data_IF_048743696645
#
_entry.id   IF_048743696645
#
_cell.length_a   1.000
_cell.length_b   1.000
_cell.length_c   1.000
_cell.angle_alpha   90.00
_cell.angle_beta   90.00
_cell.angle_gamma   90.00
#
_symmetry.space_group_name_H-M   'P 1'
#
loop_
_entity.id
_entity.type
_entity.pdbx_description
1 polymer ?
#
# COMPACT_ATOMS: atom_id res chain seq x y z
N UNK A 1 -18.60 26.22 7.88
CA UNK A 1 -18.00 25.46 6.88
C UNK A 1 -16.09 25.88 7.01
N UNK A 2 -15.36 25.22 7.22
CA UNK A 2 -14.04 25.74 7.20
C UNK A 2 -13.78 25.48 5.37
N UNK A 3 -12.47 26.32 5.28
CA UNK A 3 -11.90 26.20 3.93
C UNK A 3 -11.50 25.56 3.65
N UNK A 4 -12.05 24.86 2.77
CA UNK A 4 -11.15 23.37 2.00
C UNK A 4 -9.95 23.72 1.69
N UNK A 5 -9.21 22.64 1.54
CA UNK A 5 -7.52 21.81 1.41
C UNK A 5 -7.08 23.18 0.20
N UNK A 6 -6.29 24.58 0.00
CA UNK A 6 -5.37 25.05 -0.74
C UNK A 6 -4.72 24.00 -1.01
N UNK A 7 -4.68 23.92 -2.62
CA UNK A 7 -3.24 23.45 -3.33
C UNK A 7 -1.96 24.15 -2.83
N UNK A 8 -1.21 24.20 -2.01
CA UNK A 8 -0.35 24.22 -1.67
C UNK A 8 0.82 24.11 -2.71
N UNK A 9 1.85 25.38 -2.66
CA UNK A 9 2.76 25.03 -3.65
C UNK A 9 3.39 23.85 -3.62
N UNK A 10 3.84 22.70 -4.51
CA UNK A 10 5.04 21.53 -4.24
C UNK A 10 6.09 21.61 -3.86
N UNK A 11 6.55 20.92 -2.95
CA UNK A 11 7.65 20.95 -2.02
C UNK A 11 9.21 20.87 -3.39
N UNK A 12 9.79 21.81 -3.80
CA UNK A 12 10.94 21.60 -4.68
C UNK A 12 11.77 20.31 -3.48
N UNK A 13 12.21 18.81 -4.11
CA UNK A 13 12.37 18.11 -3.03
C UNK A 13 13.89 18.58 -2.38
N UNK A 14 13.32 18.53 -0.64
CA UNK A 14 14.09 19.03 0.33
C UNK A 14 15.12 18.05 0.69
N UNK A 15 14.46 16.53 0.11
CA UNK A 15 15.68 15.88 0.62
C UNK A 15 16.23 14.98 -0.56
N UNK A 16 17.49 14.45 -0.96
CA UNK A 16 18.15 13.55 -1.55
C UNK A 16 17.29 13.18 -1.93
N UNK A 17 16.68 12.28 -2.87
CA UNK A 17 15.81 11.20 -2.98
C UNK A 17 16.38 9.74 -2.69
N UNK A 18 15.61 8.96 -2.28
CA UNK A 18 15.95 7.65 -2.21
C UNK A 18 14.71 7.03 -1.14
N UNK A 19 14.70 5.96 -1.00
CA UNK A 19 14.11 4.94 -0.10
C UNK A 19 13.47 5.28 1.09
N UNK A 20 11.86 5.33 1.23
CA UNK A 20 11.24 5.15 2.57
C UNK A 20 10.73 3.65 2.69
N UNK A 21 11.48 2.78 3.83
CA UNK A 21 11.00 1.58 4.17
C UNK A 21 10.10 1.74 4.65
N UNK A 22 8.81 1.14 5.02
CA UNK A 22 7.62 1.46 5.85
C UNK A 22 6.95 0.29 6.41
N UNK A 23 6.34 0.01 7.18
CA UNK A 23 5.69 -1.12 8.20
C UNK A 23 4.74 -0.40 8.85
N UNK A 24 3.78 -1.00 8.74
CA UNK A 24 2.47 -0.46 9.98
C UNK A 24 1.87 -1.99 10.34
N UNK A 25 1.66 -1.74 11.85
CA UNK A 25 0.40 -2.28 12.62
C UNK A 25 -0.26 -2.11 12.53
N UNK A 26 -1.68 -2.80 12.79
CA UNK A 26 -2.91 -2.08 12.15
C UNK A 26 -3.84 -3.18 13.54
N UNK A 27 -5.15 -2.52 13.77
CA UNK A 27 -6.42 -3.25 14.15
C UNK A 27 -6.74 -4.02 13.94
N UNK A 28 -6.33 -4.97 12.98
CA UNK A 28 -7.04 -5.65 12.11
C UNK A 28 -6.51 -5.41 10.11
N UNK A 29 -6.87 -6.31 9.64
CA UNK A 29 -6.33 -6.46 8.11
C UNK A 29 -6.95 -5.68 6.75
N UNK A 30 -8.49 -4.71 7.28
CA UNK A 30 -8.73 -4.68 5.72
C UNK A 30 -8.13 -2.56 6.50
N UNK A 31 -7.88 -2.15 5.29
CA UNK A 31 -7.52 -0.81 5.51
C UNK A 31 -9.05 0.27 5.76
N UNK A 32 -9.79 -0.46 5.07
CA UNK A 32 -11.35 0.24 4.72
C UNK A 32 -11.88 -0.15 6.01
N UNK A 33 -11.81 -0.31 6.94
CA UNK A 33 -12.35 -1.16 8.38
C UNK A 33 -11.85 -0.89 9.90
N UNK A 34 -10.07 -1.09 9.56
CA UNK A 34 -9.22 -1.01 10.78
C UNK A 34 -8.08 0.49 10.22
N UNK A 35 -7.70 0.39 11.88
CA UNK A 35 -6.79 1.79 11.81
C UNK A 35 -5.00 1.11 11.98
N UNK A 36 -4.63 1.97 11.65
CA UNK A 36 -3.12 1.80 11.85
C UNK A 36 -3.01 2.25 13.35
N UNK A 37 -1.95 1.48 14.45
CA UNK A 37 -1.94 1.92 15.56
C UNK A 37 -0.08 1.51 15.88
N UNK A 38 0.18 0.92 15.24
CA UNK A 38 2.23 1.88 15.02
C UNK A 38 2.41 2.04 13.44
N UNK A 39 2.94 2.80 13.73
CA UNK A 39 4.12 3.43 12.01
C UNK A 39 5.68 3.31 12.05
N UNK A 40 6.44 2.64 11.22
CA UNK A 40 7.85 2.75 11.34
C UNK A 40 8.21 3.56 9.73
N UNK A 41 9.01 3.91 9.84
CA UNK A 41 9.83 4.77 8.84
C UNK A 41 11.04 4.23 8.62
N UNK A 42 11.70 3.51 7.98
CA UNK A 42 13.42 3.96 7.85
C UNK A 42 13.65 4.07 6.68
N UNK A 43 14.70 5.11 6.73
CA UNK A 43 14.94 5.88 5.78
C UNK A 43 16.39 5.52 5.24
N UNK A 44 16.53 5.88 3.93
CA UNK A 44 17.74 4.97 3.10
C UNK A 44 18.00 6.37 1.69
N UNK A 45 18.98 6.69 1.64
CA UNK A 45 20.08 7.45 0.50
C UNK A 45 19.38 6.49 -1.05
N UNK A 46 19.84 7.16 -2.47
CA UNK A 46 19.68 6.88 -3.09
C UNK A 46 20.76 5.33 -3.24
N UNK A 47 21.75 5.41 -2.32
CA UNK A 47 22.91 4.31 -2.50
C UNK A 47 22.28 3.37 -1.40
N UNK A 48 21.52 3.70 -1.03
CA UNK A 48 21.00 2.80 -0.03
C UNK A 48 21.52 2.25 1.52
N UNK A 49 22.25 3.74 1.35
CA UNK A 49 22.69 4.07 3.18
C UNK A 49 21.60 4.53 3.98
N UNK A 50 21.71 4.38 5.00
CA UNK A 50 20.82 4.73 6.33
C UNK A 50 20.79 6.16 6.80
N UNK A 51 19.85 6.77 6.53
CA UNK A 51 20.19 8.34 6.84
C UNK A 51 19.36 8.82 8.16
N UNK A 52 17.89 7.80 8.11
CA UNK A 52 17.18 8.05 9.64
C UNK A 52 16.01 7.20 10.02
N UNK A 53 15.20 7.24 11.23
CA UNK A 53 14.42 6.31 11.62
C UNK A 53 13.00 6.77 12.22
N UNK A 54 12.05 6.39 11.87
CA UNK A 54 11.10 7.21 12.89
C UNK A 54 9.69 5.78 13.03
N UNK A 55 9.49 6.20 14.73
CA UNK A 55 8.43 5.17 14.76
C UNK A 55 7.94 5.80 15.90
N UNK A 56 6.00 5.46 16.11
CA UNK A 56 5.76 5.91 16.68
C UNK A 56 3.92 4.91 16.90
N UNK A 57 3.70 4.71 18.36
CA UNK A 57 2.09 3.97 18.55
C UNK A 57 1.34 5.27 18.24
N UNK A 58 0.26 4.99 17.36
CA UNK A 58 -1.11 5.77 17.74
C UNK A 58 -2.27 5.38 18.18
N UNK A 59 -3.02 6.33 18.31
CA UNK A 59 -4.26 6.06 18.99
C UNK A 59 -5.24 5.51 18.38
N UNK A 60 -5.75 4.85 17.76
CA UNK A 60 -6.87 4.01 16.81
C UNK A 60 -8.28 4.78 16.98
N UNK A 61 -8.33 5.61 18.37
CA UNK A 61 -9.60 6.09 18.75
C UNK A 61 -10.66 4.48 18.81
N UNK A 62 -10.12 3.63 19.13
CA UNK A 62 -10.66 2.54 19.52
C UNK A 62 -9.96 1.12 19.82
N UNK A 63 -10.05 -0.25 19.80
CA UNK A 63 -9.59 -1.23 20.55
C UNK A 63 -8.73 -1.47 19.68
N UNK A 64 -7.43 -1.67 20.06
CA UNK A 64 -5.87 -2.53 19.52
C UNK A 64 -6.13 -3.29 18.44
N UNK A 65 -6.91 -3.88 18.69
CA UNK A 65 -6.86 -5.49 17.44
C UNK A 65 -6.64 -6.46 18.42
N UNK A 66 -6.07 -7.29 17.36
CA UNK A 66 -5.06 -8.48 17.84
C UNK A 66 -3.92 -8.56 18.54
N UNK A 67 -3.99 -8.16 19.48
CA UNK A 67 -2.32 -8.06 20.15
C UNK A 67 -1.76 -9.24 20.52
N UNK A 68 -2.06 -10.21 20.16
CA UNK A 68 -0.79 -12.01 20.26
C UNK A 68 -0.22 -11.37 18.90
N UNK A 69 -0.41 -10.80 17.89
CA UNK A 69 0.24 -10.43 16.50
C UNK A 69 1.51 -9.28 16.91
N UNK A 70 0.98 -8.03 17.27
CA UNK A 70 1.89 -7.21 17.10
C UNK A 70 2.29 -6.67 18.48
N UNK A 71 1.65 -7.29 19.73
CA UNK A 71 1.99 -7.02 20.77
C UNK A 71 1.73 -5.67 21.82
N UNK A 72 1.12 -5.19 20.77
CA UNK A 72 0.62 -3.49 21.47
C UNK A 72 -0.96 -3.78 22.53
N UNK A 73 -0.73 -3.33 23.33
CA UNK A 73 -1.85 -3.90 24.59
C UNK A 73 -2.13 -1.99 24.51
N UNK A 74 -3.44 -2.27 24.84
CA UNK A 74 -4.54 -1.08 24.98
C UNK A 74 -3.92 -0.07 25.71
N UNK A 75 -3.23 -0.04 26.73
CA UNK A 75 -2.22 0.62 27.54
C UNK A 75 -1.24 1.29 27.10
N UNK A 76 -0.88 0.76 25.85
CA UNK A 76 0.78 1.00 24.99
C UNK A 76 0.08 2.38 24.46
N UNK A 77 -1.20 2.32 24.15
CA UNK A 77 -1.82 3.75 23.37
C UNK A 77 -2.28 4.48 24.30
N UNK A 78 -2.54 4.51 25.31
CA UNK A 78 -2.80 5.88 26.41
C UNK A 78 -2.25 7.15 25.94
N UNK A 79 -2.34 7.89 25.28
CA UNK A 79 -1.98 9.05 25.08
C UNK A 79 -0.79 9.26 23.68
N UNK A 80 -0.74 7.89 23.05
CA UNK A 80 -0.15 8.29 22.52
C UNK A 80 -0.79 9.20 20.96
N UNK A 81 0.01 9.82 20.18
CA UNK A 81 -0.53 10.87 19.14
C UNK A 81 -1.91 10.04 18.09
N UNK A 82 -2.41 10.97 17.70
CA UNK A 82 -3.84 10.11 16.71
C UNK A 82 -3.05 10.00 15.06
N UNK A 83 -3.07 9.78 14.10
CA UNK A 83 -2.77 9.47 12.63
C UNK A 83 -2.64 11.15 12.34
N UNK A 84 -3.48 12.39 12.48
CA UNK A 84 -3.99 13.69 12.32
C UNK A 84 -2.27 14.33 12.47
N UNK A 85 -1.95 14.02 13.91
CA UNK A 85 -0.98 14.88 14.50
C UNK A 85 0.13 14.99 13.66
N UNK A 86 0.66 13.12 13.62
CA UNK A 86 2.08 13.20 13.11
C UNK A 86 2.04 12.88 11.75
N UNK A 87 1.27 13.55 11.05
CA UNK A 87 0.62 13.34 9.27
C UNK A 87 1.55 14.36 8.52
N UNK A 88 1.88 15.32 8.89
CA UNK A 88 2.83 16.39 8.39
C UNK A 88 4.19 15.92 8.65
N UNK A 89 4.87 15.34 9.20
CA UNK A 89 5.93 14.60 9.78
C UNK A 89 5.76 13.50 8.55
N UNK A 90 5.24 12.69 8.62
CA UNK A 90 5.32 11.15 8.24
C UNK A 90 5.33 11.65 6.42
N UNK A 91 4.56 13.03 6.06
CA UNK A 91 4.30 13.52 4.22
C UNK A 91 6.46 14.04 4.30
N UNK A 92 6.58 14.24 5.41
CA UNK A 92 7.66 14.91 4.94
C UNK A 92 8.95 14.28 5.04
N UNK A 93 8.56 12.76 5.79
CA UNK A 93 9.70 11.48 5.17
C UNK A 93 9.74 10.78 4.27
N UNK A 94 8.10 11.07 3.82
CA UNK A 94 7.91 10.07 2.37
C UNK A 94 8.19 10.99 1.32
N UNK A 95 7.72 12.19 1.52
CA UNK A 95 7.85 12.77 0.24
C UNK A 95 9.15 13.05 -0.81
N UNK A 96 9.43 12.63 -1.92
CA UNK A 96 10.28 12.45 -2.70
C UNK A 96 10.96 11.27 -3.16
N UNK A 97 10.75 10.52 -1.93
CA UNK A 97 11.21 8.75 -1.60
C UNK A 97 10.27 7.57 -2.52
N UNK A 98 10.76 6.24 -2.86
CA UNK A 98 10.61 5.05 -3.27
C UNK A 98 9.70 4.53 -1.95
N UNK A 99 8.59 4.19 -2.04
CA UNK A 99 7.89 3.33 -0.84
C UNK A 99 8.36 2.29 -1.10
N UNK A 100 8.96 1.97 0.08
CA UNK A 100 9.28 0.08 0.16
C UNK A 100 8.83 -0.58 1.20
N UNK A 101 7.91 -2.08 0.95
CA UNK A 101 7.78 -2.66 2.15
C UNK A 101 7.93 -4.19 1.79
N UNK A 102 7.89 -4.79 2.83
CA UNK A 102 7.40 -6.39 2.42
C UNK A 102 5.83 -6.91 2.51
N UNK A 103 5.77 -6.71 1.24
CA UNK A 103 4.36 -6.70 0.53
C UNK A 103 3.73 -5.48 0.62
N UNK A 104 4.79 -4.38 0.54
CA UNK A 104 4.37 -2.91 0.23
C UNK A 104 3.09 -2.73 -0.11
N UNK A 105 2.03 -3.04 -0.77
CA UNK A 105 0.46 -3.02 -1.40
C UNK A 105 0.01 -2.65 0.79
N UNK A 106 -0.29 -3.84 1.01
CA UNK A 106 -0.75 -3.51 2.38
C UNK A 106 -0.52 -2.47 3.32
N UNK A 107 0.55 -1.96 3.50
CA UNK A 107 1.14 -1.04 4.22
C UNK A 107 0.83 0.02 3.37
N UNK A 108 1.22 0.32 2.38
CA UNK A 108 0.67 1.39 1.06
C UNK A 108 -0.71 1.89 1.37
N UNK A 109 -2.02 1.03 1.58
CA UNK A 109 -3.31 1.23 1.74
C UNK A 109 -3.55 1.61 2.84
N UNK A 110 -3.18 1.18 3.68
CA UNK A 110 -2.69 0.88 5.70
C UNK A 110 -2.74 2.94 4.93
N UNK A 111 -1.67 3.21 4.85
CA UNK A 111 -1.14 4.86 4.84
C UNK A 111 -2.02 5.72 4.07
N UNK A 112 -2.43 5.48 2.40
CA UNK A 112 -3.08 6.12 1.97
C UNK A 112 -4.46 6.08 2.65
N UNK A 113 -4.73 5.11 3.39
CA UNK A 113 -6.42 5.01 3.98
C UNK A 113 -6.71 5.84 5.32
N UNK A 114 -5.83 6.25 5.91
CA UNK A 114 -5.24 7.23 6.78
C UNK A 114 -5.58 8.70 6.68
N UNK A 115 -4.05 8.70 5.23
CA UNK A 115 -4.32 10.15 4.80
C UNK A 115 -5.38 10.39 4.00
N UNK A 116 -6.00 9.58 3.57
CA UNK A 116 -7.81 9.84 3.08
C UNK A 116 -8.26 9.91 3.85
N UNK A 117 -9.20 9.69 5.02
CA UNK A 117 -9.35 10.18 6.56
C UNK A 117 -9.38 11.79 7.35
N UNK A 118 -8.28 11.81 6.98
CA UNK A 118 -7.84 13.28 7.49
C UNK A 118 -7.57 14.33 6.23
N UNK A 119 -8.60 13.76 4.58
CA UNK A 119 -8.77 14.69 3.77
C UNK A 119 -7.63 15.20 2.53
N UNK A 120 -6.27 14.37 3.09
CA UNK A 120 -5.12 14.55 2.34
C UNK A 120 -4.75 13.13 1.61
N UNK A 121 -5.10 12.71 0.71
CA UNK A 121 -4.67 11.68 0.44
C UNK A 121 -3.67 11.65 -0.41
N UNK A 122 -2.55 10.39 -0.21
CA UNK A 122 -1.58 9.87 -1.05
C UNK A 122 -1.45 9.98 -2.46
N UNK A 123 -0.49 11.04 -2.84
CA UNK A 123 -0.47 11.31 -4.55
C UNK A 123 -0.30 9.34 -4.69
N UNK A 124 0.18 9.18 -6.24
CA UNK A 124 0.15 8.09 -6.46
C UNK A 124 1.84 8.11 -6.51
N UNK A 125 2.61 7.11 -5.91
CA UNK A 125 3.68 7.37 -5.63
C UNK A 125 4.64 5.73 -6.55
N UNK A 126 6.11 5.46 -6.86
CA UNK A 126 7.07 4.41 -6.79
C UNK A 126 6.90 3.38 -5.67
N UNK A 127 6.44 2.47 -5.31
CA UNK A 127 6.29 0.86 -4.79
C UNK A 127 7.65 0.11 -5.25
N UNK A 128 8.05 -0.06 -4.34
CA UNK A 128 8.97 -1.29 -4.30
C UNK A 128 8.62 -2.44 -2.93
N UNK A 129 8.54 -3.73 -3.49
CA UNK A 129 8.32 -4.59 -2.88
C UNK A 129 9.64 -5.87 -2.24
N UNK A 130 9.94 -5.79 -1.28
CA UNK A 130 10.95 -6.43 -1.23
C UNK A 130 10.67 -8.30 -1.23
N UNK A 131 9.38 -8.81 -0.61
CA UNK A 131 8.77 -9.94 -1.35
C UNK A 131 8.79 -9.97 -3.00
N UNK A 132 8.65 -9.68 -3.72
CA UNK A 132 8.80 -9.54 -5.43
C UNK A 132 10.31 -9.69 -5.61
N UNK A 133 11.23 -9.00 -4.80
CA UNK A 133 12.72 -8.55 -5.08
C UNK A 133 13.32 -10.10 -4.58
N UNK A 134 12.49 -11.14 -3.06
CA UNK A 134 13.07 -11.85 -2.58
C UNK A 134 12.64 -13.08 -4.19
N UNK A 135 11.63 -13.22 -4.46
CA UNK A 135 11.25 -14.51 -5.30
C UNK A 135 12.53 -14.22 -6.30
N UNK A 136 12.79 -13.43 -6.93
CA UNK A 136 13.73 -13.13 -8.18
C UNK A 136 15.13 -13.61 -7.26
N UNK A 137 15.35 -12.99 -6.39
CA UNK A 137 16.53 -12.95 -5.89
C UNK A 137 17.31 -14.19 -5.05
N UNK A 138 16.54 -14.81 -4.11
CA UNK A 138 16.48 -15.66 -3.01
C UNK A 138 15.24 -17.36 -3.48
N UNK A 139 15.88 -17.76 -4.63
CA UNK A 139 15.15 -19.10 -5.00
C UNK A 139 15.06 -20.14 -4.24
N UNK A 140 16.04 -20.09 -2.99
CA UNK A 140 16.64 -20.99 -2.05
C UNK A 140 15.86 -20.95 -0.85
N UNK A 141 15.03 -19.43 -0.72
CA UNK A 141 13.87 -19.38 0.19
C UNK A 141 12.51 -20.46 0.38
N UNK A 142 12.92 -20.98 1.55
CA UNK A 142 11.21 -21.99 1.93
C UNK A 142 9.92 -21.74 1.90
N UNK A 143 10.09 -20.06 2.07
CA UNK A 143 8.99 -19.02 1.68
C UNK A 143 9.05 -17.67 1.75
N UNK A 144 8.28 -16.77 1.22
CA UNK A 144 7.96 -15.72 1.08
C UNK A 144 8.23 -14.80 1.90
N UNK A 145 7.37 -14.86 3.38
CA UNK A 145 7.56 -14.24 4.65
C UNK A 145 8.71 -13.44 4.73
N UNK A 146 8.94 -12.34 5.63
CA UNK A 146 10.01 -11.60 5.43
C UNK A 146 10.76 -12.65 6.46
N UNK A 147 10.84 -13.45 7.46
CA UNK A 147 11.49 -14.05 7.91
C UNK A 147 12.30 -15.57 7.14
N UNK A 148 11.12 -15.97 6.39
CA UNK A 148 11.62 -16.46 5.70
C UNK A 148 13.40 -16.40 4.81
N UNK A 149 13.03 -14.99 4.33
CA UNK A 149 13.69 -14.04 3.50
C UNK A 149 15.01 -13.58 4.38
N UNK A 150 14.79 -13.48 5.39
CA UNK A 150 15.88 -12.85 6.29
C UNK A 150 16.81 -13.87 6.28
N UNK A 151 15.47 -15.41 7.12
CA UNK A 151 16.84 -16.80 6.97
C UNK A 151 17.75 -17.01 5.80
N UNK A 152 16.92 -16.61 4.69
CA UNK A 152 17.50 -16.99 3.25
C UNK A 152 18.79 -16.76 2.85
N UNK A 153 18.80 -15.43 2.89
CA UNK A 153 19.78 -13.90 2.81
C UNK A 153 20.65 -13.97 4.11
N UNK A 154 20.77 -14.82 5.04
CA UNK A 154 21.83 -14.83 5.96
C UNK A 154 21.76 -13.50 7.05
N UNK A 155 20.54 -13.07 6.99
CA UNK A 155 21.09 -11.38 8.32
C UNK A 155 20.62 -11.82 9.03
N UNK A 156 20.15 -13.12 9.47
CA UNK A 156 20.21 -13.06 11.12
C UNK A 156 18.72 -13.23 12.01
N UNK A 157 18.59 -13.19 13.25
CA UNK A 157 17.15 -12.67 13.81
C UNK A 157 16.91 -10.99 13.85
N UNK A 158 15.58 -10.77 13.88
CA UNK A 158 15.65 -9.70 14.42
C UNK A 158 14.26 -9.70 15.46
N UNK A 159 14.04 -8.27 15.70
CA UNK A 159 12.61 -7.97 16.87
C UNK A 159 11.44 -8.04 15.74
N UNK A 160 10.87 -9.12 15.10
CA UNK A 160 9.88 -9.14 14.39
C UNK A 160 8.31 -9.08 15.03
N UNK A 161 7.50 -8.76 14.41
CA UNK A 161 5.87 -7.91 14.90
C UNK A 161 5.77 -6.69 15.65
N UNK A 162 6.55 -6.00 15.47
CA UNK A 162 6.86 -4.61 15.40
C UNK A 162 7.13 -3.87 14.23
N UNK A 163 6.38 -2.91 14.23
CA UNK A 163 6.99 -2.23 12.57
C UNK A 163 7.90 -1.47 12.45
N UNK A 164 9.22 -1.26 13.78
CA UNK A 164 10.81 -0.89 13.90
C UNK A 164 11.38 -1.79 12.87
N UNK A 165 11.32 -3.36 13.96
CA UNK A 165 11.73 -4.68 13.27
C UNK A 165 11.78 -5.29 11.96
N UNK A 166 10.53 -5.03 11.60
CA UNK A 166 9.75 -5.58 10.18
C UNK A 166 10.34 -4.28 9.27
N UNK A 167 10.63 -3.18 9.55
CA UNK A 167 10.73 -2.12 8.62
C UNK A 167 12.30 -2.06 8.61
N UNK A 168 13.29 -2.17 9.34
CA UNK A 168 14.38 -2.64 9.52
C UNK A 168 15.20 -3.70 8.69
N UNK A 169 14.28 -4.73 9.33
CA UNK A 169 14.65 -5.81 8.39
C UNK A 169 14.15 -6.47 6.88
N UNK A 170 13.22 -5.36 6.95
CA UNK A 170 12.75 -5.17 5.05
C UNK A 170 13.58 -4.11 4.64
N UNK A 171 14.71 -3.10 5.15
CA UNK A 171 15.56 -2.22 5.01
C UNK A 171 17.07 -3.06 4.22
N UNK A 172 17.40 -4.27 5.39
CA UNK A 172 18.65 -4.68 5.19
C UNK A 172 18.59 -6.10 4.04
N UNK A 173 17.03 -6.49 3.58
CA UNK A 173 16.63 -7.32 2.49
C UNK A 173 16.53 -6.76 1.29
N UNK A 174 16.21 -5.50 1.27
CA UNK A 174 16.20 -4.46 0.23
C UNK A 174 17.65 -4.53 -0.15
N UNK A 175 18.67 -4.11 0.61
CA UNK A 175 20.20 -3.77 0.35
C UNK A 175 20.88 -5.19 0.20
N UNK A 176 20.43 -6.06 0.60
CA UNK A 176 21.32 -7.60 0.10
C UNK A 176 20.32 -7.92 -0.88
N UNK A 177 19.48 -7.78 -1.08
CA UNK A 177 18.98 -8.37 -2.98
C UNK A 177 19.51 -7.04 -3.85
N UNK A 178 19.65 -5.91 -3.87
CA UNK A 178 19.89 -4.49 -4.61
C UNK A 178 21.77 -4.76 -4.53
N UNK A 179 21.71 -5.44 -3.32
CA UNK A 179 23.93 -4.98 -3.50
C UNK A 179 24.32 -7.00 -4.00
N UNK A 180 23.75 -7.67 -4.27
CA UNK A 180 24.01 -8.71 -5.57
C UNK A 180 24.12 -8.47 -6.44
N UNK A 181 25.55 -8.89 -7.19
CA UNK A 181 25.97 -9.00 -8.10
C UNK A 181 25.24 -9.30 -9.01
N UNK A 182 24.35 -10.15 -9.56
CA UNK A 182 22.81 -10.18 -10.40
C UNK A 182 22.22 -9.47 -10.18
N UNK A 183 22.04 -8.02 -9.41
CA UNK A 183 21.59 -6.55 -9.52
C UNK A 183 22.41 -5.51 -9.95
N UNK A 184 21.90 -5.02 -11.45
CA UNK A 184 22.62 -4.06 -12.11
C UNK A 184 22.36 -2.23 -10.95
N UNK A 185 23.24 -1.59 -10.44
CA UNK A 185 23.07 -0.72 -9.53
C UNK A 185 21.74 0.18 -10.51
N UNK A 186 21.80 0.44 -11.63
CA UNK A 186 21.03 0.92 -12.27
C UNK A 186 19.39 0.87 -12.78
N UNK A 187 18.63 -0.63 -11.64
CA UNK A 187 17.24 -0.93 -11.82
C UNK A 187 16.53 0.21 -11.51
N UNK A 188 16.93 1.07 -10.10
CA UNK A 188 16.36 1.47 -9.52
C UNK A 188 16.27 2.98 -10.00
N UNK A 189 17.30 3.11 -10.92
CA UNK A 189 17.02 4.55 -10.96
C UNK A 189 15.91 5.22 -11.48
N UNK A 190 15.31 4.59 -12.34
CA UNK A 190 14.26 5.28 -12.60
C UNK A 190 12.60 5.28 -11.59
N UNK A 191 12.59 4.56 -10.78
CA UNK A 191 11.29 4.57 -8.96
C UNK A 191 12.22 5.87 -8.66
N UNK A 192 13.60 6.02 -8.56
CA UNK A 192 13.84 7.41 -7.75
C UNK A 192 13.43 8.66 -8.49
N UNK A 193 13.80 8.67 -9.63
CA UNK A 193 13.67 10.06 -10.58
C UNK A 193 11.90 9.98 -10.38
N UNK A 194 11.25 8.57 -10.46
CA UNK A 194 10.14 9.40 -11.24
C UNK A 194 9.43 9.98 -9.74
N UNK A 195 9.86 8.88 -8.38
CA UNK A 195 9.73 9.55 -7.05
C UNK A 195 9.66 10.90 -6.63
N UNK A 196 11.39 11.67 -7.28
CA UNK A 196 11.39 13.01 -6.76
C UNK A 196 10.42 14.30 -7.42
N UNK A 197 9.75 13.59 -8.86
CA UNK A 197 9.27 14.37 -9.16
C UNK A 197 7.43 14.13 -9.11
N UNK A 198 6.64 13.80 -7.84
CA UNK A 198 5.73 13.49 -7.36
C UNK A 198 5.72 14.61 -6.30
N UNK A 199 4.68 15.58 -7.01
CA UNK A 199 3.95 16.07 -6.14
C UNK A 199 3.11 16.12 -4.86
N UNK A 200 3.90 16.33 -3.62
CA UNK A 200 3.68 15.90 -2.83
C UNK A 200 2.51 17.09 -1.94
N UNK A 201 0.99 16.62 -0.96
CA UNK A 201 0.69 17.88 -0.31
C UNK A 201 1.29 18.48 0.72
N UNK A 202 1.55 19.52 1.06
CA UNK A 202 1.92 20.06 2.43
C UNK A 202 0.63 20.28 3.46
N UNK A 203 0.87 19.50 4.50
CA UNK A 203 0.29 20.00 6.12
C UNK A 203 0.99 21.12 6.71
N UNK A 204 0.43 22.14 7.14
CA UNK A 204 1.00 22.69 8.10
C UNK A 204 0.98 21.83 9.40
N UNK A 205 1.90 22.32 10.33
CA UNK A 205 1.95 21.44 11.17
C UNK A 205 1.04 22.01 12.36
N UNK A 206 -0.16 20.92 12.45
CA UNK A 206 -1.20 21.54 13.29
C UNK A 206 -0.61 22.01 14.76
N UNK A 207 -1.19 22.77 15.09
CA UNK A 207 -0.98 23.39 16.38
C UNK A 207 -1.10 22.21 18.11
N UNK A 208 -0.14 22.02 17.71
CA UNK A 208 -0.44 20.75 18.62
C UNK A 208 -0.70 21.37 20.21
N UNK A 209 -1.58 20.23 20.86
CA UNK A 209 -1.86 20.83 22.21
C UNK A 209 -0.94 21.37 22.97
N UNK A 210 -0.92 22.44 23.33
CA UNK A 210 0.27 22.65 24.33
C UNK A 210 0.71 21.62 25.60
N UNK A 211 1.34 20.66 24.94
CA UNK A 211 1.86 20.00 26.10
C UNK A 211 3.60 19.79 25.51
N UNK A 212 4.50 20.80 25.74
CA UNK A 212 5.50 20.65 25.08
C UNK A 212 6.64 19.73 25.20
N UNK A 213 6.28 18.82 25.26
CA UNK A 213 6.78 17.25 25.03
C UNK A 213 7.20 17.00 23.66
N UNK A 214 8.31 16.87 23.32
CA UNK A 214 8.66 15.96 22.21
C UNK A 214 7.89 14.80 21.96
N UNK A 215 7.53 14.32 20.59
CA UNK A 215 7.73 12.69 20.70
C UNK A 215 8.57 11.85 20.59
N UNK A 216 8.43 11.21 21.68
CA UNK A 216 9.79 10.24 22.15
C UNK A 216 9.76 9.10 21.40
N UNK A 217 11.15 9.58 20.51
CA UNK A 217 11.23 8.26 19.95
C UNK A 217 11.33 6.99 20.61
N UNK A 218 10.18 6.36 20.90
CA UNK A 218 10.56 5.27 21.43
C UNK A 218 11.21 4.25 21.03
N UNK A 219 11.95 3.69 20.70
CA UNK A 219 12.83 2.56 20.91
C UNK A 219 12.37 2.04 22.25
N UNK A 220 11.42 0.62 21.19
CA UNK A 220 11.33 -0.01 21.95
C UNK A 220 12.59 -0.74 21.74
N UNK A 221 13.42 -1.00 22.84
CA UNK A 221 14.28 -1.91 23.46
C UNK A 221 13.76 -3.35 23.50
N UNK A 222 14.82 -4.35 22.73
CA UNK A 222 14.12 -5.81 23.31
C UNK A 222 14.00 -6.00 24.63
N UNK A 223 12.79 -6.89 24.65
CA UNK A 223 12.96 -7.49 26.63
C UNK A 223 13.98 -7.92 26.82
N UNK A 224 14.83 -7.45 27.84
CA UNK A 224 15.55 -8.88 28.53
C UNK A 224 14.96 -9.76 28.78
N UNK A 225 15.44 -10.97 28.33
CA UNK A 225 15.71 -12.43 28.93
C UNK A 225 14.42 -13.17 28.69
N UNK A 226 14.49 -13.81 27.67
CA UNK A 226 14.20 -15.25 27.68
C UNK A 226 15.27 -16.36 27.61
N UNK A 227 15.35 -17.16 28.40
CA UNK A 227 16.89 -18.29 27.84
C UNK A 227 16.43 -19.37 26.76
N UNK A 228 17.48 -19.20 25.90
CA UNK A 228 17.36 -20.31 24.95
C UNK A 228 17.16 -21.43 25.66
N UNK A 229 15.39 -22.28 25.23
CA UNK A 229 15.46 -23.12 25.35
C UNK A 229 16.10 -24.15 24.81
N UNK A 230 17.35 -25.21 24.71
CA UNK A 230 17.38 -26.12 24.47
C UNK A 230 17.11 -27.48 25.24
N UNK A 231 16.22 -28.30 24.71
CA UNK A 231 16.39 -29.47 24.85
C UNK A 231 15.37 -30.17 23.22
N UNK A 232 16.36 -31.49 23.20
CA UNK A 232 15.69 -32.87 23.08
C UNK A 232 16.22 -34.01 24.09
N UNK A 233 15.69 -35.00 23.75
CA UNK A 233 14.45 -35.89 23.30
C UNK A 233 14.09 -36.90 24.26
N UNK A 234 12.54 -37.08 23.95
CA UNK A 234 12.24 -38.43 24.51
C UNK A 234 11.84 -38.65 26.16
N UNK A 235 10.55 -39.11 26.30
CA UNK A 235 9.75 -40.26 25.56
C UNK A 235 8.35 -39.39 26.91
N UNK A 236 7.48 -40.72 26.63
CA UNK A 236 5.89 -41.29 27.54
C UNK A 236 4.49 -40.26 27.07
N UNK A 237 3.78 -41.23 26.31
CA UNK A 237 2.14 -41.26 26.64
C UNK A 237 2.02 -42.21 27.77
N UNK A 238 0.75 -41.54 28.18
CA UNK A 238 -0.56 -42.22 27.50
C UNK A 238 -1.63 -40.89 27.99
N UNK A 239 -2.24 -41.28 27.38
CA UNK A 239 -3.90 -41.70 26.88
C UNK A 239 -5.12 -40.47 27.56
N UNK A 240 -5.80 -39.89 26.90
CA UNK A 240 -7.23 -38.43 27.16
C UNK A 240 -7.47 -38.32 25.95
N UNK A 241 -8.38 -38.12 25.51
CA UNK A 241 -9.29 -37.75 24.28
C UNK A 241 -10.22 -37.11 25.33
N UNK A 242 -10.67 -35.58 25.16
CA UNK A 242 -11.74 -35.54 24.15
C UNK A 242 -11.39 -34.59 23.11
N UNK A 243 -12.40 -34.63 22.12
CA UNK A 243 -13.09 -33.86 21.05
C UNK A 243 -12.77 -32.20 20.83
N UNK A 244 -12.09 -32.10 20.06
CA UNK A 244 -12.87 -30.82 19.50
C UNK A 244 -12.24 -30.38 17.58
N UNK A 245 -12.55 -30.11 16.84
CA UNK A 245 -12.83 -30.22 15.47
C UNK A 245 -10.98 -29.28 15.01
N UNK A 246 -10.61 -29.48 14.27
CA UNK A 246 -9.26 -28.88 13.91
C UNK A 246 -9.51 -27.76 12.94
N UNK A 247 -9.73 -26.24 13.81
CA UNK A 247 -9.24 -24.92 13.02
C UNK A 247 -8.05 -24.68 12.91
N UNK A 248 -7.31 -25.21 12.02
CA UNK A 248 -5.81 -25.34 12.09
C UNK A 248 -5.08 -25.07 11.02
N UNK A 249 -5.61 -24.89 9.62
CA UNK A 249 -4.86 -25.11 8.74
C UNK A 249 -3.85 -23.26 8.50
N UNK A 250 -2.62 -23.64 8.07
CA UNK A 250 -1.35 -22.81 8.02
C UNK A 250 -1.49 -21.09 7.65
N UNK A 251 -0.96 -20.88 8.25
CA UNK A 251 -0.76 -19.03 8.01
C UNK A 251 -0.07 -19.11 6.30
N UNK A 252 0.30 -20.06 5.47
CA UNK A 252 1.16 -19.43 4.68
C UNK A 252 -0.03 -20.22 3.47
N UNK A 253 -0.81 -20.00 2.84
CA UNK A 253 -1.63 -20.30 1.45
C UNK A 253 -1.43 -19.33 0.55
N UNK A 254 -1.06 -19.52 -0.84
CA UNK A 254 -0.72 -17.88 -1.52
C UNK A 254 -2.48 -17.24 -2.12
N UNK A 255 -2.61 -15.75 -2.69
CA UNK A 255 -3.83 -15.43 -2.80
C UNK A 255 -3.65 -15.71 -4.45
N UNK A 256 -4.36 -16.65 -4.91
CA UNK A 256 -4.10 -16.56 -6.31
C UNK A 256 -5.57 -15.49 -6.44
N UNK A 257 -5.34 -14.52 -7.30
CA UNK A 257 -5.60 -14.04 -8.64
C UNK A 257 -5.02 -12.77 -8.95
N UNK A 258 -4.87 -12.42 -9.63
CA UNK A 258 -3.83 -11.62 -10.79
C UNK A 258 -4.10 -10.30 -11.19
N UNK A 259 -3.57 -9.57 -10.28
CA UNK A 259 -4.37 -7.84 -10.29
C UNK A 259 -2.99 -7.71 -11.64
N UNK A 260 -2.92 -7.68 -12.73
CA UNK A 260 -1.83 -7.54 -13.62
C UNK A 260 -3.08 -6.90 -14.76
N UNK A 261 -3.51 -5.63 -14.84
CA UNK A 261 -3.69 -5.28 -16.37
C UNK A 261 -3.51 -3.83 -15.99
N UNK A 262 -3.15 -3.45 -17.29
CA UNK A 262 -2.26 -1.70 -17.26
C UNK A 262 -3.44 -1.08 -17.42
N UNK A 263 -3.70 0.40 -16.55
CA UNK A 263 -4.35 1.31 -16.69
C UNK A 263 -4.30 2.20 -17.56
N UNK A 264 -5.31 2.11 -18.72
CA UNK A 264 -5.42 3.03 -19.92
C UNK A 264 -6.83 3.16 -20.49
N UNK A 265 -7.20 4.41 -19.68
CA UNK A 265 -8.22 5.44 -20.56
C UNK A 265 -10.07 5.08 -20.67
N UNK A 266 -10.43 6.19 -21.06
CA UNK A 266 -11.53 6.41 -20.86
C UNK A 266 -13.07 6.12 -21.46
N UNK A 267 -14.04 5.91 -20.71
CA UNK A 267 -15.44 5.97 -21.34
C UNK A 267 -16.76 6.77 -20.80
N UNK A 268 -16.49 7.94 -20.91
CA UNK A 268 -17.75 8.88 -19.78
C UNK A 268 -18.90 8.62 -20.43
N UNK A 269 -20.12 8.33 -19.69
CA UNK A 269 -21.52 9.03 -19.85
C UNK A 269 -21.55 8.99 -18.30
N UNK A 270 -22.18 10.44 -18.11
CA UNK A 270 -23.40 10.69 -16.36
C UNK A 270 -24.49 9.66 -16.49
N UNK A 271 -25.11 9.44 -15.68
CA UNK A 271 -26.78 9.66 -15.23
C UNK A 271 -26.50 9.80 -13.64
N UNK A 272 -27.20 11.53 -13.60
CA UNK A 272 -28.34 11.56 -12.27
C UNK A 272 -29.00 10.71 -11.62
N UNK A 273 -29.47 10.11 -10.94
CA UNK A 273 -30.37 10.33 -9.86
C UNK A 273 -31.69 9.83 -10.17
N UNK A 274 -32.74 9.66 -8.91
CA UNK A 274 -33.35 8.92 -8.93
C UNK A 274 -34.60 7.87 -8.30
N UNK A 275 -34.94 6.88 -8.16
CA UNK A 275 -35.66 5.90 -7.31
C UNK A 275 -37.11 6.28 -7.64
N UNK A 276 -38.54 5.33 -7.78
CA UNK A 276 -39.39 5.18 -7.16
C UNK A 276 -40.40 3.72 -8.09
N UNK A 277 -40.71 2.93 -7.18
CA UNK A 277 -41.46 1.86 -8.61
C UNK A 277 -43.27 1.93 -8.12
N UNK A 278 -43.77 1.13 -8.40
CA UNK A 278 -44.16 0.10 -9.52
C UNK A 278 -45.70 0.02 -10.05
N UNK A 279 -46.04 -0.53 -10.87
CA UNK A 279 -47.17 -1.42 -10.88
C UNK A 279 -47.68 -1.89 -12.74
N UNK A 280 -47.63 -3.20 -12.50
CA UNK A 280 -48.41 -3.70 -14.02
C UNK A 280 -48.76 -3.99 -14.93
N UNK A 281 -49.03 -5.18 -15.87
CA UNK A 281 -49.42 -4.85 -17.06
C UNK A 281 -50.74 -5.36 -16.76
N UNK A 282 -51.23 -4.91 -18.52
CA UNK A 282 -51.09 -5.82 -19.77
C UNK A 282 -51.49 -4.96 -20.79
N UNK A 283 -51.77 -6.04 -22.16
CA UNK A 283 -52.72 -5.95 -23.06
C UNK A 283 -52.13 -5.54 -24.20
N UNK A 284 -52.06 -6.08 -25.75
CA UNK A 284 -52.13 -7.00 -27.01
C UNK A 284 -51.99 -5.68 -28.02
N UNK A 285 -51.72 -5.83 -29.28
CA UNK A 285 -51.76 -5.80 -30.45
C UNK A 285 -52.79 -5.67 -31.38
N UNK A 286 -52.93 -4.37 -32.00
CA UNK A 286 -53.69 -4.62 -33.06
C UNK A 286 -53.60 -4.06 -34.64
N UNK A 287 -54.13 -4.61 -35.54
CA UNK A 287 -53.76 -4.84 -36.86
C UNK A 287 -53.96 -3.37 -37.99
N UNK A 288 -53.15 -3.48 -38.95
CA UNK A 288 -53.84 -2.56 -40.28
C UNK A 288 -53.49 -1.44 -40.65
N UNK A 289 -53.16 -1.36 -41.51
CA UNK A 289 -52.89 -1.52 -43.39
C UNK A 289 -51.73 -0.94 -44.20
N UNK A 290 -52.08 -2.13 -44.91
CA UNK A 290 -50.93 -1.84 -46.02
C UNK A 290 -51.73 -1.11 -47.72
N UNK A 291 -50.95 -1.16 -48.76
CA UNK A 291 -50.08 -0.40 -49.45
C UNK A 291 -50.94 0.23 -50.36
N UNK A 292 -49.78 0.92 -51.05
CA UNK A 292 -48.83 0.22 -52.68
C UNK A 292 -48.10 1.43 -53.14
N UNK A 293 -47.41 0.82 -53.67
CA UNK A 293 -46.35 0.76 -54.91
C UNK A 293 -45.61 1.76 -55.43
N UNK A 294 -45.19 2.01 -56.41
CA UNK A 294 -43.93 1.60 -57.50
C UNK A 294 -42.85 2.52 -57.44
N UNK A 295 -41.55 1.92 -57.84
CA UNK A 295 -40.50 2.79 -58.62
C UNK A 295 -40.55 2.82 -59.56
N UNK A 296 -39.21 3.66 -60.80
CA UNK A 296 -38.56 2.85 -60.87
C UNK A 296 -37.16 4.09 -61.23
N UNK A 297 -35.84 4.41 -61.70
CA UNK A 297 -35.02 5.36 -61.56
C UNK A 297 -34.63 5.79 -62.42
N UNK A 298 -33.30 6.52 -62.65
CA UNK A 298 -32.98 7.56 -63.89
C UNK A 298 -31.20 7.45 -63.73
N UNK A 299 -30.69 6.75 -64.73
CA UNK A 299 -29.08 6.04 -64.43
C UNK A 299 -28.80 7.62 -65.75
N UNK A 300 -27.24 8.13 -65.41
CA UNK A 300 -26.71 8.13 -65.87
C UNK A 300 -26.47 9.04 -67.85
N UNK A 301 -25.30 10.22 -67.51
CA UNK A 301 -24.02 10.66 -68.44
C UNK A 301 -23.53 11.54 -68.42
N UNK A 302 -22.36 11.71 -68.67
CA UNK A 302 -21.53 12.35 -68.97
C UNK A 302 -21.17 14.15 -69.01
N UNK A 303 -20.28 14.61 -68.58
CA UNK A 303 -18.58 14.38 -69.41
C UNK A 303 -18.09 15.71 -70.34
N UNK A 304 -17.20 16.31 -69.34
CA UNK A 304 -16.60 17.31 -70.23
C UNK A 304 -15.56 18.02 -68.70
N UNK A 305 -14.31 17.94 -69.03
CA UNK A 305 -13.48 18.45 -70.46
C UNK A 305 -12.02 19.27 -69.46
N UNK A 306 -11.23 18.79 -69.81
CA UNK A 306 -9.43 19.21 -69.03
C UNK A 306 -9.32 21.03 -69.60
N UNK A 307 -8.77 21.50 -68.87
CA UNK A 307 -7.48 22.32 -68.60
C UNK A 307 -6.30 22.71 -67.89
N UNK A 308 -5.66 22.13 -69.20
CA UNK A 308 -4.25 21.61 -68.40
C UNK A 308 -3.30 23.37 -69.01
N UNK A 309 -2.36 23.37 -67.94
CA UNK A 309 -1.56 24.55 -68.97
C UNK A 309 -0.03 24.33 -67.48
N UNK A 310 1.26 23.44 -68.17
CA UNK A 310 2.50 23.84 -67.51
C UNK A 310 3.47 23.03 -68.56
N UNK A 311 4.46 23.91 -68.65
CA UNK A 311 5.86 23.41 -69.79
C UNK A 311 5.56 22.87 -70.89
#
# INVERSE_FOLDING_TARGET
MLPGPTPGTPLAPSGAGGFAVVDVEATGRSPWRHRVVEVAVVLLDGRLRPEAEFCTLLDPLGPVGPTHVHRIAQADVEGAPRFREIAPQLLELLAGRVLVGHHVTCDHAFLDREFARIGVPLPPVPLLCTMRLARDHLPEARGFGLAACVEAAGLGRFPAHTALGDARATADLLRHCLGAASCPPDDWAVPLREAARVPWPRLGRARSRQSGEPVLLVRRDPLPGLPAQSSGPTSDEPSGRPSDEPFGRSFDQPFGRSFDQPFDQPSGRSFDQPCGPPAGPPRGPAYGLRPPRARPPAEVREGTGAMGSSA
#
